data_IF_783403920198
#
_entry.id   IF_783403920198
#
_cell.length_a   1.000
_cell.length_b   1.000
_cell.length_c   1.000
_cell.angle_alpha   90.00
_cell.angle_beta   90.00
_cell.angle_gamma   90.00
#
_symmetry.space_group_name_H-M   'P 1'
#
loop_
_entity.id
_entity.type
_entity.pdbx_description
1 polymer ?
#
# COMPACT_ATOMS: atom_id res chain seq x y z
N UNK A 1 2.51 31.82 -22.21
CA UNK A 1 1.45 31.95 -21.37
C UNK A 1 2.08 29.93 -20.85
N UNK A 2 2.52 29.47 -20.21
CA UNK A 2 2.82 29.79 -18.83
C UNK A 2 4.52 29.11 -17.91
N UNK A 3 5.71 29.04 -18.60
CA UNK A 3 6.53 28.42 -18.32
C UNK A 3 7.04 28.74 -16.89
N UNK A 4 6.55 30.08 -16.27
CA UNK A 4 7.03 30.63 -14.93
C UNK A 4 6.11 29.75 -14.18
N UNK A 5 4.53 29.97 -14.40
CA UNK A 5 3.14 29.26 -13.15
C UNK A 5 3.63 27.35 -13.27
N UNK A 6 4.09 26.94 -13.97
CA UNK A 6 4.32 25.87 -14.37
C UNK A 6 5.75 25.04 -13.36
N UNK A 7 6.93 26.15 -12.96
CA UNK A 7 7.49 26.04 -12.60
C UNK A 7 7.64 26.46 -11.20
N UNK A 8 6.61 27.55 -10.65
CA UNK A 8 5.85 27.50 -9.42
C UNK A 8 5.11 26.72 -9.00
N UNK A 9 4.17 26.09 -9.65
CA UNK A 9 3.65 24.85 -8.93
C UNK A 9 4.08 23.92 -8.81
N UNK A 10 5.19 23.23 -9.83
CA UNK A 10 6.46 22.18 -9.54
C UNK A 10 7.39 22.77 -8.31
N UNK A 11 7.63 24.16 -8.18
CA UNK A 11 7.96 24.35 -6.82
C UNK A 11 7.23 24.55 -5.63
N UNK A 12 5.91 24.79 -5.51
CA UNK A 12 4.96 24.74 -4.49
C UNK A 12 4.88 23.22 -4.50
N UNK A 13 4.81 22.02 -4.90
CA UNK A 13 4.88 20.93 -4.11
C UNK A 13 6.30 19.91 -3.76
N UNK A 14 7.35 20.63 -3.23
CA UNK A 14 8.13 20.06 -3.11
C UNK A 14 8.25 19.76 -1.48
N UNK A 15 7.98 19.13 -1.21
CA UNK A 15 7.51 18.88 0.86
C UNK A 15 8.96 18.50 1.23
N UNK A 16 9.88 17.66 0.36
CA UNK A 16 10.89 17.23 1.09
C UNK A 16 12.12 17.46 0.23
N UNK A 17 13.24 17.71 0.89
CA UNK A 17 14.28 18.56 0.05
C UNK A 17 15.83 17.54 1.02
N UNK A 18 15.81 16.89 1.66
CA UNK A 18 16.50 16.14 2.31
C UNK A 18 15.96 14.80 3.20
N UNK A 19 16.67 13.83 3.29
CA UNK A 19 16.90 12.60 4.77
C UNK A 19 17.91 12.97 5.31
N UNK A 20 17.63 12.47 6.68
CA UNK A 20 19.02 11.89 7.74
C UNK A 20 18.41 10.91 8.66
N UNK A 21 19.30 9.76 8.40
CA UNK A 21 19.27 9.03 9.08
C UNK A 21 19.95 9.22 10.74
N UNK A 22 19.01 8.73 11.86
CA UNK A 22 19.43 8.73 13.41
C UNK A 22 19.27 7.19 13.30
N UNK A 23 20.33 6.83 14.70
CA UNK A 23 20.09 5.65 15.41
C UNK A 23 19.26 6.16 16.50
N UNK A 24 18.46 5.16 17.20
CA UNK A 24 17.68 5.67 18.35
C UNK A 24 18.50 4.75 19.49
N UNK A 25 19.51 4.96 20.80
CA UNK A 25 19.72 3.93 21.67
C UNK A 25 18.95 4.05 22.96
N UNK A 26 18.41 3.24 23.21
CA UNK A 26 17.36 2.97 23.81
C UNK A 26 17.66 2.73 25.80
N UNK A 27 19.17 2.32 25.24
CA UNK A 27 19.88 1.70 26.64
C UNK A 27 21.06 2.55 26.87
N UNK A 28 21.91 2.42 27.95
CA UNK A 28 22.85 3.42 28.25
C UNK A 28 24.12 2.33 27.73
N UNK A 29 25.11 2.86 27.95
CA UNK A 29 26.77 2.02 28.03
C UNK A 29 26.85 1.13 29.19
N UNK A 30 25.99 1.10 30.31
CA UNK A 30 25.93 0.19 31.30
C UNK A 30 24.42 -0.43 31.47
N UNK A 31 23.62 -0.68 29.87
CA UNK A 31 22.71 -1.83 29.44
C UNK A 31 21.33 -1.38 30.30
N UNK A 32 21.30 0.19 30.93
CA UNK A 32 20.44 0.62 31.92
C UNK A 32 19.22 1.12 30.79
N UNK A 33 17.70 1.01 31.04
CA UNK A 33 16.99 1.43 30.28
C UNK A 33 16.84 3.04 29.91
N UNK A 34 16.88 3.75 28.61
CA UNK A 34 16.42 5.39 28.95
C UNK A 34 14.60 5.48 28.71
N UNK A 35 14.59 6.47 29.68
CA UNK A 35 12.86 6.95 28.98
C UNK A 35 12.92 7.05 27.93
N UNK A 36 14.16 8.21 27.25
CA UNK A 36 14.05 8.43 25.82
C UNK A 36 14.95 8.04 24.89
N UNK A 37 14.77 7.80 23.94
CA UNK A 37 16.08 7.46 23.25
C UNK A 37 17.26 8.06 23.02
N UNK A 38 18.44 7.71 23.08
CA UNK A 38 19.37 9.43 22.34
C UNK A 38 19.38 8.69 21.22
N UNK A 39 19.36 9.56 20.32
CA UNK A 39 18.99 10.06 18.96
C UNK A 39 21.08 10.18 18.74
N UNK A 40 21.48 9.29 17.63
CA UNK A 40 22.95 9.56 16.85
C UNK A 40 22.56 9.73 15.46
N UNK A 41 23.16 10.38 14.78
CA UNK A 41 23.35 10.26 13.23
C UNK A 41 25.08 10.33 13.53
N UNK A 42 24.71 9.25 12.01
CA UNK A 42 26.18 9.28 11.24
C UNK A 42 26.50 10.02 10.58
N UNK A 43 28.06 10.54 10.72
CA UNK A 43 28.60 11.44 9.86
C UNK A 43 28.21 11.74 8.56
N UNK A 44 28.08 10.57 7.76
CA UNK A 44 27.57 10.67 6.38
C UNK A 44 26.24 10.20 6.16
N UNK A 45 25.47 10.19 7.72
CA UNK A 45 24.25 9.26 7.02
C UNK A 45 22.62 10.24 6.92
N UNK A 46 23.18 10.97 5.52
CA UNK A 46 22.22 11.97 4.80
C UNK A 46 22.19 11.56 3.53
N UNK A 47 20.84 12.38 2.48
CA UNK A 47 20.73 12.49 1.20
C UNK A 47 20.04 13.58 0.69
N UNK A 48 20.21 13.90 -0.15
CA UNK A 48 19.29 15.27 -0.84
C UNK A 48 18.05 14.32 -1.39
N UNK A 49 16.77 14.54 -1.71
CA UNK A 49 15.64 14.41 -2.32
C UNK A 49 15.87 15.09 -3.60
N UNK A 50 15.82 15.02 -4.64
CA UNK A 50 15.29 15.46 -5.99
C UNK A 50 13.82 15.60 -6.15
N UNK A 51 13.59 17.00 -6.86
CA UNK A 51 12.29 17.03 -7.00
C UNK A 51 11.60 16.45 -7.93
N UNK A 52 12.57 15.88 -8.89
CA UNK A 52 12.11 14.89 -10.53
C UNK A 52 13.05 13.39 -9.70
N UNK A 53 12.02 12.47 -9.69
CA UNK A 53 12.53 11.14 -9.31
C UNK A 53 13.53 10.67 -10.47
N UNK A 54 12.80 10.87 -11.28
CA UNK A 54 13.10 9.97 -12.70
C UNK A 54 14.96 10.86 -12.83
N UNK A 55 15.46 11.93 -12.21
CA UNK A 55 16.37 12.72 -12.24
C UNK A 55 17.28 12.12 -11.32
N UNK A 56 16.73 11.81 -10.26
CA UNK A 56 17.47 11.18 -9.04
C UNK A 56 16.57 10.44 -7.89
N UNK A 57 16.80 9.15 -7.44
CA UNK A 57 16.31 8.59 -6.49
C UNK A 57 17.32 8.85 -5.30
N UNK A 58 16.31 8.85 -4.24
CA UNK A 58 17.63 8.88 -2.63
C UNK A 58 16.49 7.42 -2.15
N UNK A 59 17.58 6.51 -2.02
CA UNK A 59 17.06 5.11 -1.44
C UNK A 59 17.99 5.10 -0.19
N UNK A 60 17.71 4.52 0.71
CA UNK A 60 17.84 3.34 2.09
C UNK A 60 18.12 2.34 1.81
N UNK A 61 19.20 1.43 1.83
CA UNK A 61 18.56 -0.12 1.60
C UNK A 61 19.29 -0.74 3.09
N UNK A 62 17.87 -1.69 3.60
CA UNK A 62 18.47 -2.33 4.97
C UNK A 62 18.95 -4.10 4.19
N UNK A 63 20.12 -4.25 4.72
CA UNK A 63 20.87 -5.33 3.97
C UNK A 63 20.34 -6.65 4.94
N UNK A 64 19.81 -7.49 4.09
CA UNK A 64 19.84 -9.18 5.43
C UNK A 64 20.72 -9.16 6.14
N UNK A 65 20.77 -9.74 7.52
CA UNK A 65 22.09 -10.29 8.04
C UNK A 65 22.81 -11.96 7.50
N UNK A 66 21.74 -12.10 6.93
CA UNK A 66 22.51 -13.34 5.73
C UNK A 66 22.78 -13.22 4.11
N UNK A 67 23.63 -12.98 4.11
CA UNK A 67 24.45 -12.72 2.33
C UNK A 67 23.19 -13.71 1.30
N UNK A 68 22.83 -14.99 1.86
CA UNK A 68 22.50 -15.39 0.92
C UNK A 68 20.69 -15.50 1.01
N UNK A 69 20.40 -14.79 1.79
CA UNK A 69 18.79 -14.35 1.64
C UNK A 69 18.59 -13.64 1.29
N UNK A 70 17.85 -13.39 -0.26
CA UNK A 70 17.64 -12.51 -0.75
C UNK A 70 16.70 -11.37 -0.04
N UNK A 71 16.84 -11.08 1.06
CA UNK A 71 15.77 -10.09 1.97
C UNK A 71 16.35 -8.46 2.22
N UNK A 72 16.99 -8.17 1.32
CA UNK A 72 17.51 -6.39 1.40
C UNK A 72 16.10 -5.41 0.99
N UNK A 73 15.80 -4.77 1.83
CA UNK A 73 14.91 -3.87 1.68
C UNK A 73 14.95 -2.41 1.14
N UNK A 74 15.07 -2.07 0.35
CA UNK A 74 14.63 -0.99 -0.23
C UNK A 74 13.70 0.09 0.08
N UNK A 75 14.07 1.38 0.72
CA UNK A 75 13.09 2.40 1.14
C UNK A 75 13.50 3.41 0.00
N UNK A 76 12.62 3.64 -0.97
CA UNK A 76 12.92 4.95 -1.80
C UNK A 76 12.11 5.81 -1.33
N UNK A 77 12.28 7.15 -1.37
CA UNK A 77 12.43 8.68 -0.62
C UNK A 77 11.55 9.75 -2.18
N UNK A 78 10.51 9.72 -2.63
CA UNK A 78 10.08 10.44 -3.14
C UNK A 78 9.05 11.77 -2.80
N UNK A 79 9.34 13.24 -3.64
CA UNK A 79 8.32 14.63 -2.49
C UNK A 79 6.99 13.53 -2.70
N UNK A 80 6.31 13.03 -2.93
CA UNK A 80 5.45 12.43 -3.23
C UNK A 80 4.64 11.45 -2.48
N UNK A 81 5.92 10.10 -2.64
CA UNK A 81 5.12 9.01 -2.55
C UNK A 81 6.50 8.43 -1.42
N UNK A 82 6.10 7.44 -0.23
CA UNK A 82 7.27 6.29 0.10
C UNK A 82 6.98 5.24 -0.54
N UNK A 83 7.93 4.51 -1.00
CA UNK A 83 8.35 3.22 -1.35
C UNK A 83 9.22 2.27 -1.08
N UNK A 84 8.60 0.93 -0.44
CA UNK A 84 9.05 0.04 0.08
C UNK A 84 9.34 -1.51 -0.64
N UNK A 85 10.27 -1.67 -1.21
CA UNK A 85 10.51 -2.91 -2.06
C UNK A 85 11.43 -4.01 -0.93
N UNK A 86 10.94 -5.23 -1.37
CA UNK A 86 12.17 -6.20 -1.37
C UNK A 86 11.85 -7.16 -2.35
N UNK A 87 13.11 -8.31 -2.28
CA UNK A 87 12.48 -9.40 -2.96
C UNK A 87 12.28 -10.62 -2.46
N UNK A 88 11.51 -10.63 -2.02
CA UNK A 88 10.92 -12.34 -1.03
C UNK A 88 10.02 -12.80 -1.61
N UNK A 89 10.61 -14.15 -2.16
CA UNK A 89 9.80 -15.25 -2.42
C UNK A 89 8.54 -15.69 -1.20
N UNK A 90 8.19 -15.00 -0.19
CA UNK A 90 7.09 -14.76 0.67
C UNK A 90 6.75 -13.96 0.88
N UNK A 91 5.37 -13.15 1.14
CA UNK A 91 4.86 -12.17 2.14
C UNK A 91 4.87 -11.24 0.88
N UNK A 92 4.77 -10.02 1.54
CA UNK A 92 4.86 -8.23 0.27
C UNK A 92 6.33 -8.08 0.15
N UNK A 93 6.25 -7.64 -1.13
CA UNK A 93 7.24 -7.36 -1.94
C UNK A 93 7.13 -6.07 -2.03
N UNK A 94 6.06 -5.18 -2.61
CA UNK A 94 6.48 -4.04 -2.62
C UNK A 94 4.88 -3.08 -1.26
N UNK A 95 5.69 -2.02 -1.01
CA UNK A 95 4.55 -1.12 -0.33
C UNK A 95 4.66 0.36 -0.65
N UNK A 96 3.44 0.95 -1.43
CA UNK A 96 3.73 2.12 -1.39
C UNK A 96 2.67 2.74 -1.12
N UNK A 97 3.19 4.46 -0.43
CA UNK A 97 2.47 5.24 0.30
C UNK A 97 2.28 6.21 -0.82
N UNK A 98 1.27 6.82 -0.91
CA UNK A 98 1.21 8.25 -1.59
C UNK A 98 -0.04 8.75 -0.65
N UNK A 99 -0.22 9.91 -1.58
CA UNK A 99 -1.28 11.42 -0.72
C UNK A 99 -3.26 10.63 -0.56
N UNK A 100 -3.22 9.48 -1.45
CA UNK A 100 -5.08 8.76 -1.66
C UNK A 100 -4.86 7.52 -1.43
N UNK A 101 -3.53 6.65 -1.18
CA UNK A 101 -3.53 4.95 -1.07
C UNK A 101 -2.50 4.82 -0.59
N UNK A 102 -2.31 3.49 0.04
CA UNK A 102 -1.37 2.56 0.51
C UNK A 102 -1.99 1.53 -0.43
N UNK A 103 -0.73 1.05 -1.45
CA UNK A 103 -0.90 -0.51 -2.28
C UNK A 103 0.19 -1.13 -1.85
N UNK A 104 -0.46 -2.21 -1.33
CA UNK A 104 0.79 -3.58 -0.85
C UNK A 104 0.66 -4.55 -2.38
N UNK A 105 1.82 -4.87 -2.87
CA UNK A 105 2.21 -5.97 -3.70
C UNK A 105 2.76 -7.34 -2.76
N UNK A 106 1.82 -8.34 -3.43
CA UNK A 106 2.10 -9.67 -2.77
C UNK A 106 2.84 -10.69 -3.67
N UNK A 107 3.78 -11.30 -3.15
CA UNK A 107 4.75 -12.52 -3.61
C UNK A 107 4.15 -13.08 -4.90
N UNK A 108 2.82 -13.76 -4.81
CA UNK A 108 2.02 -14.27 -5.45
C UNK A 108 1.25 -13.11 -6.63
N UNK A 109 1.65 -11.92 -6.83
CA UNK A 109 1.21 -10.84 -7.75
C UNK A 109 -0.33 -10.63 -7.34
N UNK A 110 -0.48 -10.48 -5.95
CA UNK A 110 -1.87 -9.89 -5.57
C UNK A 110 -1.54 -8.54 -5.33
N UNK A 111 -2.35 -7.89 -5.27
CA UNK A 111 -2.17 -6.51 -5.07
C UNK A 111 -3.37 -5.70 -4.11
N UNK A 112 -2.85 -5.14 -3.07
CA UNK A 112 -4.05 -4.87 -2.07
C UNK A 112 -3.91 -3.00 -2.55
N UNK A 113 -4.96 -2.63 -2.54
CA UNK A 113 -4.97 -1.16 -2.59
C UNK A 113 -5.92 -0.60 -1.00
N UNK A 114 -5.25 -0.08 -0.26
CA UNK A 114 -6.73 0.49 0.56
C UNK A 114 -6.23 2.30 0.03
N UNK A 115 -7.63 3.21 0.17
CA UNK A 115 -7.58 4.14 -0.55
C UNK A 115 -8.32 4.88 1.30
N UNK A 116 -8.15 6.62 0.45
CA UNK A 116 -8.34 6.92 1.86
C UNK A 116 -9.09 7.42 2.36
N UNK A 117 -10.90 6.91 1.71
CA UNK A 117 -11.86 6.59 2.21
C UNK A 117 -12.25 5.30 2.96
N UNK A 118 -11.26 4.77 3.18
CA UNK A 118 -11.17 3.52 3.90
C UNK A 118 -11.79 2.57 2.71
N UNK A 119 -12.09 2.63 1.75
CA UNK A 119 -12.06 1.41 0.56
C UNK A 119 -10.54 0.68 0.41
N UNK A 120 -10.87 -0.74 0.26
CA UNK A 120 -9.74 -1.56 0.16
C UNK A 120 -10.80 -2.40 -0.78
N UNK A 121 -9.21 -2.92 -2.28
CA UNK A 121 -9.19 -3.87 -3.45
C UNK A 121 -8.34 -4.57 -2.93
N UNK A 122 -8.76 -6.24 -3.47
CA UNK A 122 -7.86 -6.74 -3.10
C UNK A 122 -7.77 -7.82 -4.64
N UNK A 123 -7.28 -7.54 -5.53
CA UNK A 123 -7.02 -8.20 -6.88
C UNK A 123 -5.92 -9.23 -6.73
N UNK A 124 -5.96 -10.44 -7.55
CA UNK A 124 -5.55 -11.79 -7.50
C UNK A 124 -5.41 -12.34 -8.96
N UNK A 125 -5.08 -13.05 -9.55
CA UNK A 125 -4.95 -13.83 -10.94
C UNK A 125 -6.17 -14.07 -10.96
N UNK A 126 -6.91 -14.56 -10.23
CA UNK A 126 -8.23 -15.59 -10.07
C UNK A 126 -9.44 -14.52 -9.60
N UNK A 127 -9.18 -13.53 -8.66
CA UNK A 127 -10.22 -12.86 -7.90
C UNK A 127 -9.92 -11.35 -8.26
N UNK A 128 -10.79 -11.23 -7.93
CA UNK A 128 -11.11 -9.65 -7.22
C UNK A 128 -12.15 -9.72 -5.91
N UNK A 129 -11.40 -8.64 -4.74
CA UNK A 129 -12.71 -8.47 -3.99
C UNK A 129 -12.78 -6.60 -3.22
N UNK A 130 -13.59 -6.40 -3.40
CA UNK A 130 -13.64 -5.01 -3.00
C UNK A 130 -14.36 -4.37 -1.96
N UNK A 131 -14.14 -4.14 -0.55
CA UNK A 131 -14.79 -3.45 0.36
C UNK A 131 -14.68 -1.79 0.24
N UNK A 132 -16.18 -1.34 -0.15
CA UNK A 132 -16.35 -0.24 -0.14
C UNK A 132 -16.48 0.80 1.19
N UNK A 133 -16.63 2.26 0.90
CA UNK A 133 -16.55 2.60 1.82
C UNK A 133 -17.60 2.95 2.98
N UNK A 134 -18.72 2.31 2.59
CA UNK A 134 -19.72 1.73 3.58
C UNK A 134 -20.00 0.64 4.10
N UNK A 135 -18.73 -0.44 3.72
CA UNK A 135 -18.80 -1.44 4.41
C UNK A 135 -19.53 -2.82 2.76
N UNK A 136 -20.34 -1.88 1.99
CA UNK A 136 -20.31 -3.19 1.14
C UNK A 136 -19.21 -4.07 0.42
N UNK A 137 -19.58 -5.38 0.05
CA UNK A 137 -18.36 -5.95 -0.47
C UNK A 137 -18.38 -6.38 -1.76
N UNK A 138 -18.21 -6.61 -2.55
CA UNK A 138 -17.91 -7.08 -4.06
C UNK A 138 -17.13 -8.30 -4.21
N UNK A 139 -17.24 -9.43 -4.75
CA UNK A 139 -16.34 -9.92 -5.45
C UNK A 139 -16.85 -10.66 -6.67
N UNK A 140 -15.62 -10.68 -7.51
CA UNK A 140 -15.76 -10.91 -8.76
C UNK A 140 -14.80 -11.91 -9.33
N UNK A 141 -15.52 -13.19 -9.40
CA UNK A 141 -14.45 -14.46 -10.28
C UNK A 141 -14.91 -14.72 -11.55
N UNK A 142 -13.61 -15.54 -11.95
CA UNK A 142 -14.44 -16.06 -13.49
C UNK A 142 -16.01 -16.65 -13.40
N UNK A 143 -16.43 -17.34 -12.53
CA UNK A 143 -17.61 -18.12 -12.35
C UNK A 143 -18.91 -17.26 -12.08
N UNK A 144 -18.52 -15.82 -11.04
CA UNK A 144 -19.64 -15.60 -10.04
C UNK A 144 -19.07 -14.42 -9.85
N UNK A 145 -19.85 -13.43 -9.80
CA UNK A 145 -20.33 -12.05 -9.00
C UNK A 145 -20.97 -12.21 -7.88
N UNK A 146 -20.08 -12.05 -7.14
CA UNK A 146 -21.40 -12.20 -5.17
C UNK A 146 -21.29 -10.25 -4.90
N UNK A 147 -22.40 -9.84 -4.33
CA UNK A 147 -22.49 -8.27 -3.53
C UNK A 147 -22.92 -8.70 -2.27
N UNK A 148 -22.57 -7.95 -0.82
CA UNK A 148 -23.00 -8.02 0.05
C UNK A 148 -23.27 -6.68 0.96
N UNK A 149 -24.65 -6.37 1.29
CA UNK A 149 -24.53 -4.95 1.91
C UNK A 149 -23.75 -4.73 3.11
N UNK A 150 -23.23 -3.68 3.51
CA UNK A 150 -22.45 -3.24 4.48
C UNK A 150 -22.69 -4.02 5.95
N UNK A 151 -24.23 -4.07 6.19
CA UNK A 151 -24.94 -4.54 7.39
C UNK A 151 -24.91 -6.15 7.15
N UNK A 152 -24.32 -6.95 5.84
CA UNK A 152 -24.79 -7.97 5.96
C UNK A 152 -26.24 -8.57 5.64
N UNK A 153 -27.61 -7.75 5.75
CA UNK A 153 -28.55 -8.36 5.68
C UNK A 153 -29.04 -8.63 4.17
N UNK A 154 -28.57 -8.12 3.40
CA UNK A 154 -28.82 -8.64 1.95
C UNK A 154 -27.17 -9.25 1.02
N UNK A 155 -27.35 -10.35 0.53
CA UNK A 155 -26.19 -10.78 -0.49
C UNK A 155 -26.88 -11.81 -1.79
N UNK A 156 -26.47 -10.65 -3.19
CA UNK A 156 -26.60 -11.22 -4.40
C UNK A 156 -25.37 -12.43 -4.68
N UNK A 157 -26.19 -12.96 -5.32
CA UNK A 157 -24.86 -13.77 -6.13
C UNK A 157 -25.47 -13.80 -7.76
N UNK A 158 -24.77 -13.77 -8.73
CA UNK A 158 -24.67 -14.09 -10.29
C UNK A 158 -24.14 -14.66 -10.91
N UNK A 159 -24.10 -15.28 -11.53
CA UNK A 159 -23.88 -16.39 -12.04
C UNK A 159 -23.46 -16.13 -13.82
N UNK A 160 -23.41 -17.00 -14.40
CA UNK A 160 -23.54 -16.96 -15.89
C UNK A 160 -25.58 -16.84 -16.08
N UNK A 161 -25.97 -17.84 -15.41
CA UNK A 161 -27.26 -18.53 -15.62
C UNK A 161 -28.55 -18.00 -14.45
N UNK A 162 -28.04 -18.11 -13.47
CA UNK A 162 -28.12 -17.58 -11.92
C UNK A 162 -28.22 -16.47 -11.76
N UNK A 163 -29.47 -15.84 -10.78
CA UNK A 163 -29.70 -14.84 -9.99
C UNK A 163 -29.73 -15.17 -8.20
N UNK A 164 -29.43 -15.59 -7.38
CA UNK A 164 -29.69 -15.70 -6.04
C UNK A 164 -29.80 -14.53 -4.97
N UNK A 165 -30.21 -14.06 -4.48
CA UNK A 165 -30.57 -13.71 -3.21
C UNK A 165 -31.24 -14.03 -2.09
N UNK A 166 -30.11 -13.71 -0.85
CA UNK A 166 -30.68 -13.92 0.26
C UNK A 166 -30.82 -13.02 1.10
N UNK A 167 -31.84 -12.60 1.68
CA UNK A 167 -32.32 -11.34 2.46
C UNK A 167 -32.83 -11.93 4.17
N UNK A 168 -33.34 -10.89 4.75
CA UNK A 168 -34.51 -11.15 5.53
C UNK A 168 -35.66 -11.79 5.21
N UNK A 169 -36.09 -11.55 3.93
CA UNK A 169 -37.47 -11.95 3.77
C UNK A 169 -37.34 -13.16 3.30
N UNK A 170 -36.31 -13.84 3.14
CA UNK A 170 -35.60 -15.23 2.45
C UNK A 170 -34.64 -15.25 1.61
N UNK A 171 -34.69 -16.37 0.84
CA UNK A 171 -34.07 -16.77 -0.13
C UNK A 171 -34.74 -16.33 -1.89
N UNK A 172 -34.43 -15.88 -2.77
CA UNK A 172 -34.92 -15.88 -3.98
C UNK A 172 -33.79 -16.47 -5.22
N UNK A 173 -33.95 -17.44 -6.01
CA UNK A 173 -33.14 -18.02 -6.70
C UNK A 173 -33.75 -17.95 -8.04
N UNK A 174 -33.01 -17.32 -9.32
CA UNK A 174 -34.14 -17.71 -10.65
C UNK A 174 -32.79 -17.70 -11.81
N UNK A 175 -33.62 -18.72 -12.44
CA UNK A 175 -32.39 -18.09 -13.88
C UNK A 175 -32.61 -16.74 -14.60
N UNK A 176 -31.60 -16.53 -14.67
CA UNK A 176 -31.36 -15.18 -15.56
C UNK A 176 -31.66 -15.27 -16.81
N UNK A 177 -32.72 -14.13 -17.04
CA UNK A 177 -33.24 -13.68 -18.44
C UNK A 177 -32.10 -13.48 -19.29
N UNK A 178 -32.15 -14.32 -20.40
CA UNK A 178 -31.08 -14.04 -21.50
C UNK A 178 -31.90 -12.86 -22.21
#
# INVERSE_FOLDING_TARGET
>A
MDTTSNKLEKAARRVWKSAQMFVGFHTDQKGKPREQPKLWSPKNGSASIHGDPSAQEAIVVVKAADPEAAQDVQIKLHPNRIVVRRDAEMWWQGVAVDEHSVTVRMADNTIIEIRHDGSVIRRSAEDETHVEADGSIFKFTEFAEAHMTGDGVEMTRRTEDRIATISADGVVDRARKR
#
